data_IF_609821400719
#
_entry.id   IF_609821400719
#
_cell.length_a   1.000
_cell.length_b   1.000
_cell.length_c   1.000
_cell.angle_alpha   90.00
_cell.angle_beta   90.00
_cell.angle_gamma   90.00
#
_symmetry.space_group_name_H-M   'P 1'
#
loop_
_entity.id
_entity.type
_entity.pdbx_description
1 polymer ?
#
# COMPACT_ATOMS: atom_id res chain seq x y z
N UNK A 1 -19.46 -24.03 -33.06
CA UNK A 1 -20.66 -24.23 -31.78
C UNK A 1 -20.56 -25.62 -30.93
N UNK A 2 -19.51 -26.76 -31.66
CA UNK A 2 -19.49 -27.86 -30.49
C UNK A 2 -18.87 -27.49 -29.48
N UNK A 3 -17.66 -26.69 -29.08
CA UNK A 3 -17.15 -26.57 -28.14
C UNK A 3 -17.65 -25.60 -27.18
N UNK A 4 -18.66 -24.85 -27.22
CA UNK A 4 -19.38 -24.36 -26.29
C UNK A 4 -20.38 -24.93 -25.30
N UNK A 5 -20.86 -25.75 -26.04
CA UNK A 5 -22.45 -26.68 -25.70
C UNK A 5 -21.36 -27.82 -24.57
N UNK A 6 -20.05 -28.14 -25.01
CA UNK A 6 -19.58 -28.67 -23.82
C UNK A 6 -19.40 -28.03 -22.76
N UNK A 7 -19.17 -26.99 -22.30
CA UNK A 7 -19.17 -25.85 -21.43
C UNK A 7 -20.26 -25.48 -20.53
N UNK A 8 -21.43 -26.26 -20.98
CA UNK A 8 -23.11 -25.94 -20.76
C UNK A 8 -23.68 -24.30 -21.06
N UNK A 9 -23.17 -23.93 -22.27
CA UNK A 9 -23.32 -23.00 -23.02
C UNK A 9 -24.89 -23.33 -24.02
N UNK A 10 -26.00 -22.56 -24.17
CA UNK A 10 -27.15 -22.60 -25.00
C UNK A 10 -26.30 -21.99 -26.29
N UNK A 11 -26.57 -22.38 -27.90
CA UNK A 11 -26.37 -21.70 -28.57
C UNK A 11 -26.66 -19.85 -28.81
N UNK A 12 -27.75 -19.45 -27.95
CA UNK A 12 -28.39 -18.21 -27.59
C UNK A 12 -27.51 -17.28 -26.26
N UNK A 13 -26.93 -18.33 -25.06
CA UNK A 13 -26.17 -17.50 -24.42
C UNK A 13 -24.72 -17.42 -24.90
N UNK A 14 -24.38 -18.67 -25.65
CA UNK A 14 -22.94 -18.58 -26.98
C UNK A 14 -22.48 -17.47 -27.53
N UNK A 15 -23.88 -17.02 -28.30
CA UNK A 15 -23.62 -15.73 -28.93
C UNK A 15 -23.55 -14.20 -28.19
N UNK A 16 -24.10 -14.64 -27.02
CA UNK A 16 -24.02 -13.34 -26.49
C UNK A 16 -22.50 -12.94 -25.92
N UNK A 17 -22.18 -14.15 -25.27
CA UNK A 17 -20.52 -14.28 -24.72
C UNK A 17 -19.78 -14.09 -25.85
N UNK A 18 -20.08 -14.87 -26.89
CA UNK A 18 -19.27 -14.06 -28.50
C UNK A 18 -19.55 -12.80 -28.59
N UNK A 19 -20.55 -12.49 -28.70
CA UNK A 19 -20.63 -10.52 -29.08
C UNK A 19 -20.54 -9.62 -28.12
N UNK A 20 -20.10 -10.05 -26.82
CA UNK A 20 -19.25 -9.49 -25.60
C UNK A 20 -18.21 -9.74 -26.06
N UNK A 21 -17.39 -10.05 -26.75
CA UNK A 21 -15.68 -10.37 -27.22
C UNK A 21 -15.00 -11.48 -26.51
N UNK A 22 -16.09 -12.35 -26.10
CA UNK A 22 -15.79 -13.36 -25.45
C UNK A 22 -15.04 -14.41 -25.86
N UNK A 23 -14.57 -14.72 -27.01
CA UNK A 23 -14.05 -16.13 -28.27
C UNK A 23 -13.11 -16.74 -27.76
N UNK A 24 -12.10 -17.00 -28.92
CA UNK A 24 -11.10 -18.23 -28.98
C UNK A 24 -10.12 -17.68 -27.75
N UNK A 25 -9.35 -16.86 -27.47
CA UNK A 25 -8.32 -15.85 -26.78
C UNK A 25 -8.30 -17.15 -25.97
N UNK A 26 -6.88 -17.37 -25.33
CA UNK A 26 -6.63 -17.92 -24.31
C UNK A 26 -7.05 -17.50 -23.20
N UNK A 27 -7.82 -16.24 -22.60
CA UNK A 27 -8.16 -15.58 -21.53
C UNK A 27 -9.95 -15.36 -21.68
N UNK A 28 -10.50 -15.59 -22.68
CA UNK A 28 -11.98 -15.08 -23.86
C UNK A 28 -12.48 -16.70 -23.90
N UNK A 29 -12.02 -17.47 -23.73
CA UNK A 29 -12.47 -18.96 -24.12
C UNK A 29 -13.91 -19.44 -23.61
N UNK A 30 -14.56 -20.37 -24.14
CA UNK A 30 -15.60 -20.76 -23.62
C UNK A 30 -15.75 -21.30 -21.77
N UNK A 31 -14.45 -21.83 -21.40
CA UNK A 31 -13.63 -22.38 -19.97
C UNK A 31 -14.08 -21.08 -19.25
N UNK A 32 -13.19 -19.54 -20.12
CA UNK A 32 -13.15 -18.09 -19.25
C UNK A 32 -14.91 -18.29 -18.71
N UNK A 33 -15.70 -17.82 -19.93
CA UNK A 33 -16.85 -17.29 -19.45
C UNK A 33 -17.41 -18.10 -18.55
N UNK A 34 -17.41 -19.65 -18.77
CA UNK A 34 -18.11 -20.41 -17.68
C UNK A 34 -17.73 -20.06 -16.24
N UNK A 35 -16.24 -19.74 -16.19
CA UNK A 35 -16.18 -19.13 -14.91
C UNK A 35 -16.66 -17.88 -14.50
N UNK A 36 -16.92 -16.72 -14.88
CA UNK A 36 -17.53 -15.25 -15.21
C UNK A 36 -18.74 -15.48 -15.08
N UNK A 37 -19.68 -16.21 -15.96
CA UNK A 37 -20.60 -17.29 -15.00
C UNK A 37 -20.95 -17.36 -14.09
N UNK A 38 -20.22 -18.41 -13.68
CA UNK A 38 -20.57 -19.11 -12.13
C UNK A 38 -20.37 -18.18 -11.34
N UNK A 39 -19.09 -16.73 -11.22
CA UNK A 39 -18.68 -16.12 -10.05
C UNK A 39 -20.63 -14.88 -10.23
N UNK A 40 -21.40 -14.78 -11.16
CA UNK A 40 -22.09 -14.21 -11.25
C UNK A 40 -22.25 -12.82 -12.08
N UNK A 41 -21.15 -13.13 -12.96
CA UNK A 41 -21.27 -11.90 -13.57
C UNK A 41 -21.70 -12.06 -15.19
N UNK A 42 -22.64 -11.01 -16.12
CA UNK A 42 -23.45 -11.06 -17.35
C UNK A 42 -22.20 -11.25 -18.17
N UNK A 43 -21.92 -11.52 -19.31
CA UNK A 43 -21.01 -11.20 -20.49
C UNK A 43 -20.42 -9.99 -20.87
N UNK A 44 -20.93 -8.88 -20.45
CA UNK A 44 -20.26 -7.40 -20.84
C UNK A 44 -19.60 -7.19 -19.84
N UNK A 45 -20.06 -7.25 -18.29
CA UNK A 45 -19.36 -7.26 -17.43
C UNK A 45 -18.13 -7.94 -17.18
N UNK A 46 -18.26 -8.65 -17.13
CA UNK A 46 -16.74 -10.13 -17.96
C UNK A 46 -15.82 -9.32 -18.52
N UNK A 47 -16.44 -8.88 -19.83
CA UNK A 47 -15.44 -8.11 -21.05
C UNK A 47 -15.19 -7.15 -20.58
N UNK A 48 -15.64 -6.09 -19.54
CA UNK A 48 -14.97 -4.37 -19.32
C UNK A 48 -13.91 -5.34 -18.30
N UNK A 49 -13.86 -6.13 -17.54
CA UNK A 49 -13.11 -6.51 -16.44
C UNK A 49 -11.81 -6.94 -17.33
N UNK A 50 -11.93 -8.00 -18.53
CA UNK A 50 -11.26 -8.26 -19.05
C UNK A 50 -10.20 -7.21 -20.19
N UNK A 51 -10.90 -6.19 -20.27
CA UNK A 51 -10.80 -5.19 -21.33
C UNK A 51 -9.36 -4.07 -19.67
N UNK A 52 -10.30 -3.97 -19.02
CA UNK A 52 -9.04 -3.27 -17.89
C UNK A 52 -7.98 -3.99 -17.71
N UNK A 53 -7.91 -5.50 -17.59
CA UNK A 53 -7.08 -6.02 -17.18
C UNK A 53 -6.97 -7.58 -17.67
N UNK A 54 -6.63 -8.07 -18.66
CA UNK A 54 -6.53 -9.60 -19.45
C UNK A 54 -6.28 -10.46 -18.25
N UNK A 55 -5.83 -10.14 -17.22
CA UNK A 55 -5.05 -11.31 -16.43
C UNK A 55 -6.21 -11.27 -15.68
N UNK A 56 -7.45 -10.50 -15.14
CA UNK A 56 -8.30 -10.53 -13.48
C UNK A 56 -9.25 -12.00 -14.02
N UNK A 57 -9.01 -12.61 -12.85
CA UNK A 57 -9.79 -13.42 -12.19
C UNK A 57 -11.03 -12.97 -12.21
N UNK A 58 -12.31 -13.94 -12.25
CA UNK A 58 -13.69 -14.02 -11.89
C UNK A 58 -13.45 -13.68 -10.51
N UNK A 59 -12.79 -14.41 -9.13
CA UNK A 59 -12.99 -14.44 -8.04
C UNK A 59 -12.23 -12.55 -7.93
N UNK A 60 -11.22 -12.40 -8.71
CA UNK A 60 -10.44 -11.27 -8.18
C UNK A 60 -11.98 -9.96 -8.69
N UNK A 61 -12.47 -10.36 -9.51
CA UNK A 61 -13.34 -9.45 -10.12
C UNK A 61 -14.50 -9.19 -9.09
N UNK A 62 -15.01 -10.47 -8.53
CA UNK A 62 -16.09 -10.85 -7.33
C UNK A 62 -15.70 -9.53 -6.39
N UNK A 63 -14.10 -10.49 -5.43
CA UNK A 63 -13.79 -9.08 -4.43
C UNK A 63 -13.67 -7.77 -4.71
N UNK A 64 -13.67 -7.64 -6.12
CA UNK A 64 -13.17 -6.15 -6.37
C UNK A 64 -14.88 -5.31 -6.65
N UNK A 65 -16.18 -5.91 -7.12
CA UNK A 65 -16.71 -5.49 -7.17
C UNK A 65 -17.77 -5.91 -5.65
N UNK A 66 -17.77 -6.65 -4.95
CA UNK A 66 -17.71 -6.39 -3.20
C UNK A 66 -17.72 -5.33 -2.81
N UNK A 67 -16.84 -4.77 -3.07
CA UNK A 67 -15.75 -3.45 -2.04
C UNK A 67 -16.21 -2.40 -3.31
N UNK A 68 -16.99 -2.41 -4.56
CA UNK A 68 -18.03 -0.94 -5.25
C UNK A 68 -16.24 -0.85 -6.21
N UNK A 69 -15.73 -1.38 -6.31
CA UNK A 69 -14.82 -1.30 -7.64
C UNK A 69 -15.03 -1.80 -8.68
N UNK A 70 -15.41 -1.17 -9.97
CA UNK A 70 -15.94 -1.24 -11.09
C UNK A 70 -14.46 -1.17 -11.84
N UNK A 71 -14.80 -2.34 -13.79
CA UNK A 71 -13.74 -2.07 -14.61
C UNK A 71 -13.11 -0.74 -15.18
N UNK A 72 -14.42 0.41 -14.69
CA UNK A 72 -13.87 1.91 -15.14
C UNK A 72 -13.30 2.75 -14.05
N UNK A 73 -13.32 1.80 -12.83
CA UNK A 73 -12.34 2.81 -11.70
C UNK A 73 -11.12 1.60 -11.05
N UNK A 74 -10.19 0.71 -11.96
CA UNK A 74 -9.97 -0.19 -11.85
C UNK A 74 -8.61 0.16 -11.84
N UNK A 75 -7.36 0.02 -11.03
CA UNK A 75 -5.80 0.51 -11.12
C UNK A 75 -5.57 -1.12 -11.28
N UNK A 76 -4.45 -1.27 -11.47
CA UNK A 76 -3.27 -1.95 -11.56
C UNK A 76 -3.39 -2.25 -9.90
N UNK A 77 -3.35 -3.48 -9.40
CA UNK A 77 -2.70 -3.62 -8.37
C UNK A 77 -3.49 -3.84 -6.83
N UNK A 78 -5.27 -3.12 -7.76
CA UNK A 78 -6.34 -3.57 -6.93
C UNK A 78 -7.06 -4.84 -6.41
N UNK A 79 -6.73 -5.87 -7.56
CA UNK A 79 -6.52 -7.29 -7.71
C UNK A 79 -5.96 -7.66 -6.27
N UNK A 80 -5.33 -7.86 -5.78
CA UNK A 80 -3.98 -7.80 -4.84
C UNK A 80 -4.93 -7.72 -3.42
N UNK A 81 -5.59 -6.58 -3.21
CA UNK A 81 -6.07 -6.25 -1.74
C UNK A 81 -7.83 -6.97 -2.00
N UNK A 82 -7.93 -6.54 -3.14
CA UNK A 82 -9.53 -7.08 -3.04
C UNK A 82 -9.51 -8.82 -2.62
N UNK A 83 -8.72 -9.36 -3.10
CA UNK A 83 -8.59 -11.04 -2.52
C UNK A 83 -8.38 -11.11 -1.33
N UNK A 84 -7.31 -10.75 -0.90
CA UNK A 84 -6.48 -10.48 0.09
C UNK A 84 -7.81 -10.13 1.73
N UNK A 85 -8.90 -8.90 1.25
CA UNK A 85 -9.81 -8.82 2.30
C UNK A 85 -10.62 -9.64 2.44
N UNK A 86 -11.55 -9.95 0.68
CA UNK A 86 -12.55 -11.09 0.25
C UNK A 86 -12.11 -12.02 1.29
N UNK A 87 -10.88 -12.67 1.63
CA UNK A 87 -10.57 -13.91 1.94
C UNK A 87 -10.66 -14.13 3.10
N UNK A 88 -10.28 -12.90 3.79
CA UNK A 88 -10.39 -12.43 5.46
C UNK A 88 -12.27 -12.23 5.91
N UNK A 89 -12.62 -11.57 5.10
CA UNK A 89 -14.21 -11.50 5.28
C UNK A 89 -14.80 -12.48 5.40
N UNK A 90 -14.57 -13.28 4.27
CA UNK A 90 -15.25 -15.10 4.49
C UNK A 90 -14.78 -16.11 5.03
N UNK A 91 -13.84 -15.69 5.87
CA UNK A 91 -13.26 -16.74 6.93
C UNK A 91 -13.81 -16.02 8.48
N UNK A 92 -14.77 -14.93 8.69
CA UNK A 92 -14.57 -14.34 9.71
C UNK A 92 -13.37 -13.72 10.48
N UNK A 93 -12.53 -13.48 9.97
CA UNK A 93 -11.30 -12.90 10.50
C UNK A 93 -12.17 -11.54 10.32
N UNK A 94 -12.44 -10.84 11.51
CA UNK A 94 -12.90 -9.05 11.03
C UNK A 94 -11.93 -8.90 10.85
N UNK A 95 -11.19 -7.95 10.18
CA UNK A 95 -10.22 -6.81 9.50
C UNK A 95 -10.78 -6.01 11.13
N UNK A 96 -9.69 -5.65 11.95
CA UNK A 96 -9.82 -5.03 12.60
C UNK A 96 -9.57 -3.93 12.50
N UNK A 97 -8.83 -3.35 11.08
CA UNK A 97 -8.32 -2.40 10.44
C UNK A 97 -9.24 -1.67 9.72
N UNK A 98 -10.22 -2.31 9.13
CA UNK A 98 -11.15 -1.32 7.83
C UNK A 98 -9.98 -0.28 6.87
N UNK A 99 -9.32 -1.40 6.37
CA UNK A 99 -7.92 -1.02 5.65
C UNK A 99 -9.20 -0.74 4.28
N UNK A 100 -10.10 -1.54 4.08
CA UNK A 100 -10.87 -1.39 2.76
C UNK A 100 -11.45 0.11 2.58
N UNK A 101 -12.36 0.24 3.53
CA UNK A 101 -13.16 1.40 3.76
C UNK A 101 -12.62 2.62 3.37
N UNK A 102 -11.05 2.38 3.70
CA UNK A 102 -10.61 3.99 3.37
C UNK A 102 -9.95 3.66 2.07
N UNK A 103 -9.75 3.05 1.15
CA UNK A 103 -9.20 3.10 -0.53
C UNK A 103 -9.18 4.16 -0.82
N UNK A 104 -10.69 4.69 -0.99
CA UNK A 104 -10.38 5.77 -1.75
C UNK A 104 -9.51 7.17 -0.89
N UNK A 105 -9.65 7.08 0.58
CA UNK A 105 -8.48 7.98 1.43
C UNK A 105 -7.36 7.46 0.79
N UNK A 106 -6.79 6.01 0.65
CA UNK A 106 -5.42 6.42 0.20
C UNK A 106 -5.34 6.24 -0.98
N UNK A 107 -6.12 6.46 -1.70
CA UNK A 107 -5.58 6.98 -3.56
C UNK A 107 -5.63 8.03 -3.43
N UNK A 108 -6.92 9.57 -2.63
CA UNK A 108 -6.41 10.73 -2.49
C UNK A 108 -5.36 10.99 -1.79
N UNK A 109 -4.67 10.10 -0.78
CA UNK A 109 -3.22 9.93 -0.31
C UNK A 109 -1.98 9.94 -1.32
N UNK A 110 -2.40 9.72 -2.33
CA UNK A 110 -1.21 9.17 -3.43
C UNK A 110 -0.72 7.89 -3.07
N UNK A 111 -0.95 7.47 -2.62
CA UNK A 111 -0.62 5.30 -2.20
C UNK A 111 -0.58 4.93 -3.09
N UNK A 112 -0.14 3.77 -3.96
CA UNK A 112 -0.66 2.74 -5.00
C UNK A 112 -1.16 1.39 -3.54
N UNK A 113 -1.41 0.32 -4.38
CA UNK A 113 -1.69 -0.66 -3.40
C UNK A 113 -0.58 -1.35 -2.85
N UNK A 114 0.45 -1.39 -2.91
CA UNK A 114 1.44 -1.96 -2.39
C UNK A 114 1.56 -1.32 -1.30
N UNK A 115 2.02 -0.15 -1.44
CA UNK A 115 1.96 0.99 -0.17
C UNK A 115 1.29 1.14 1.04
N UNK A 116 0.12 1.25 0.46
CA UNK A 116 -1.28 0.91 1.60
C UNK A 116 -1.44 -0.11 2.09
N UNK A 117 -1.13 -1.27 1.55
CA UNK A 117 -1.09 -2.59 2.44
C UNK A 117 0.01 -2.36 3.42
N UNK A 118 1.15 -2.30 3.17
CA UNK A 118 2.36 -2.04 3.81
C UNK A 118 2.20 -0.68 5.18
N UNK A 119 1.48 -0.33 4.94
CA UNK A 119 1.23 0.71 6.02
C UNK A 119 0.19 0.46 6.81
N UNK A 120 -1.16 0.18 6.52
CA UNK A 120 -2.06 -0.86 7.17
C UNK A 120 -1.78 -1.83 8.21
N UNK A 121 -0.81 -2.73 7.25
CA UNK A 121 -0.35 -3.89 7.99
C UNK A 121 0.44 -3.47 9.44
N UNK A 122 1.06 -1.96 9.62
CA UNK A 122 1.62 -1.36 10.43
C UNK A 122 -0.02 -0.71 11.21
N UNK A 123 -0.88 -0.63 11.02
CA UNK A 123 -1.67 0.33 11.72
C UNK A 123 -1.84 1.86 11.49
N UNK A 124 -0.96 2.09 10.27
CA UNK A 124 -0.72 3.52 9.48
C UNK A 124 -1.86 3.94 8.72
N UNK A 125 -2.88 4.87 9.07
CA UNK A 125 -3.83 5.00 8.20
C UNK A 125 -3.02 6.46 7.20
N UNK A 126 -3.96 6.35 6.24
CA UNK A 126 -3.66 7.21 5.07
C UNK A 126 -3.34 8.81 5.04
N UNK A 127 -4.11 9.33 6.25
CA UNK A 127 -3.58 10.94 6.70
C UNK A 127 -2.05 10.79 7.11
N UNK A 128 -1.92 9.83 7.96
CA UNK A 128 -0.74 9.28 8.68
C UNK A 128 0.70 9.12 7.61
N UNK A 129 0.20 8.32 6.84
CA UNK A 129 0.87 8.00 5.52
C UNK A 129 1.53 9.09 4.75
N UNK A 130 0.66 9.66 4.49
CA UNK A 130 0.97 11.14 4.25
C UNK A 130 2.09 12.24 4.42
N UNK A 131 1.72 11.97 6.10
CA UNK A 131 2.39 13.10 6.52
C UNK A 131 4.21 11.93 6.59
N UNK A 132 4.66 10.87 6.69
CA UNK A 132 5.51 9.88 6.12
C UNK A 132 5.67 10.44 4.98
N UNK A 133 5.11 10.11 4.26
CA UNK A 133 5.79 10.78 2.83
C UNK A 133 6.31 12.26 2.18
N UNK A 134 5.66 13.16 3.26
CA UNK A 134 6.06 14.86 2.85
C UNK A 134 7.35 14.46 3.89
N UNK A 135 7.90 14.07 4.09
CA UNK A 135 9.24 13.95 4.81
C UNK A 135 10.36 12.82 4.12
N UNK A 136 9.90 12.30 3.05
CA UNK A 136 10.69 11.20 2.43
C UNK A 136 11.13 9.86 3.10
N UNK A 137 10.08 10.02 4.52
CA UNK A 137 10.90 8.85 5.37
C UNK A 137 9.68 7.25 4.62
N UNK A 138 8.98 7.63 4.13
CA UNK A 138 8.16 6.54 3.56
C UNK A 138 8.83 5.31 3.91
N UNK A 139 9.86 4.58 3.26
CA UNK A 139 10.51 3.82 3.17
C UNK A 139 11.38 3.00 4.35
N UNK A 140 11.35 4.26 5.48
CA UNK A 140 11.87 3.79 6.72
C UNK A 140 11.07 3.88 8.24
N UNK A 141 9.89 4.34 7.64
CA UNK A 141 8.81 5.12 8.36
C UNK A 141 8.75 3.51 10.06
N UNK A 142 8.92 2.77 9.69
CA UNK A 142 8.60 1.33 10.73
C UNK A 142 9.61 1.71 11.32
N UNK A 143 10.93 1.91 11.13
CA UNK A 143 12.54 2.27 12.22
C UNK A 143 11.91 3.48 13.11
N UNK A 144 11.28 4.12 12.55
CA UNK A 144 11.09 5.58 13.06
C UNK A 144 9.80 5.60 13.94
N UNK A 145 9.02 4.66 13.83
CA UNK A 145 7.90 4.80 14.45
C UNK A 145 8.28 3.51 15.34
N UNK A 146 8.93 2.46 15.54
CA UNK A 146 9.72 2.13 16.77
C UNK A 146 10.47 2.55 17.90
N UNK A 147 11.30 3.76 17.30
CA UNK A 147 11.57 4.28 18.41
C UNK A 147 10.82 5.67 18.72
N UNK A 148 9.46 5.28 18.65
CA UNK A 148 8.51 6.25 18.82
C UNK A 148 8.60 7.83 18.55
N UNK A 149 9.27 8.17 17.52
CA UNK A 149 8.87 9.06 16.19
C UNK A 149 7.96 9.08 15.66
N UNK A 150 7.38 10.52 15.95
CA UNK A 150 5.82 10.55 14.59
C UNK A 150 7.06 11.62 13.61
N UNK A 151 6.31 11.23 12.22
CA UNK A 151 6.91 11.57 10.78
C UNK A 151 7.17 13.16 11.41
N UNK A 152 6.60 14.56 11.70
CA UNK A 152 7.38 15.35 11.26
C UNK A 152 8.82 15.59 12.03
N UNK A 153 8.72 15.04 13.50
CA UNK A 153 10.34 14.52 14.42
C UNK A 153 10.92 14.24 13.69
N UNK A 154 11.04 13.17 13.28
CA UNK A 154 11.42 12.11 11.97
C UNK A 154 11.79 12.90 10.92
N UNK A 155 11.28 14.02 10.17
CA UNK A 155 11.64 14.17 9.55
C UNK A 155 12.99 15.68 9.25
N UNK A 156 12.09 16.02 10.72
CA UNK A 156 13.85 16.85 11.42
C UNK A 156 15.01 16.49 11.47
N UNK A 157 14.76 14.89 12.46
CA UNK A 157 15.99 14.61 12.74
C UNK A 157 16.85 14.34 11.19
N UNK A 158 15.82 13.27 10.03
CA UNK A 158 16.83 12.24 9.22
C UNK A 158 17.53 13.85 8.36
N UNK A 159 17.07 15.01 8.50
CA UNK A 159 17.58 16.14 7.98
C UNK A 159 19.24 16.03 8.47
N UNK A 160 18.80 15.61 10.01
CA UNK A 160 20.37 16.00 10.47
C UNK A 160 21.12 14.96 10.42
N UNK A 161 20.87 14.00 10.76
CA UNK A 161 21.57 12.52 11.32
C UNK A 161 21.16 11.15 9.72
N UNK A 162 21.06 12.20 9.03
CA UNK A 162 20.92 10.67 7.70
C UNK A 162 19.25 9.65 7.85
N UNK A 163 18.97 9.37 6.59
CA UNK A 163 18.23 8.57 6.89
C UNK A 163 17.58 6.84 7.27
N UNK A 164 19.04 6.48 8.02
CA UNK A 164 19.50 5.39 9.12
C UNK A 164 19.88 5.77 10.18
N UNK A 165 19.67 7.26 10.41
CA UNK A 165 20.14 7.74 12.09
C UNK A 165 18.86 7.36 12.71
N UNK A 166 17.80 6.52 12.74
CA UNK A 166 16.85 7.03 13.84
C UNK A 166 17.39 6.30 15.30
N UNK A 167 18.56 5.67 15.34
CA UNK A 167 18.99 5.08 16.66
C UNK A 167 20.10 6.69 17.15
N UNK A 168 20.34 7.26 16.26
CA UNK A 168 21.56 8.67 16.48
C UNK A 168 20.42 9.39 17.16
N UNK A 169 18.97 9.58 16.48
CA UNK A 169 18.17 10.48 16.85
C UNK A 169 17.63 9.94 18.23
N UNK A 170 17.26 9.13 18.30
CA UNK A 170 16.89 8.48 19.79
C UNK A 170 18.04 8.42 21.14
N UNK A 171 19.46 8.51 20.05
CA UNK A 171 20.53 8.49 21.42
C UNK A 171 20.72 10.05 22.09
N UNK A 172 19.88 10.65 20.78
CA UNK A 172 20.40 12.25 20.96
C UNK A 172 18.91 12.96 21.97
N UNK A 173 17.61 12.35 21.53
CA UNK A 173 16.36 12.29 21.83
C UNK A 173 16.55 11.93 23.43
N UNK A 174 17.22 10.97 24.49
CA UNK A 174 17.11 10.51 25.06
C UNK A 174 18.19 11.54 26.33
N UNK A 175 19.63 12.14 25.34
CA UNK A 175 19.97 12.97 26.19
C UNK A 175 19.14 14.22 26.21
N UNK A 176 17.95 14.42 25.61
CA UNK A 176 16.80 15.24 25.99
C UNK A 176 17.52 16.47 24.68
N UNK A 177 18.37 16.29 23.63
CA UNK A 177 17.68 16.88 22.85
C UNK A 177 16.67 17.10 21.57
N UNK A 178 16.45 18.50 21.46
CA UNK A 178 15.61 18.24 20.20
C UNK A 178 16.46 18.38 18.70
N UNK A 179 15.85 18.39 17.69
CA UNK A 179 16.34 18.11 16.39
C UNK A 179 17.17 19.90 16.16
N UNK A 180 16.50 20.94 16.65
CA UNK A 180 17.01 22.45 16.47
C UNK A 180 18.67 21.82 17.25
N UNK A 181 18.37 21.53 18.91
CA UNK A 181 19.39 21.61 19.53
C UNK A 181 20.47 20.92 18.99
N UNK A 182 20.71 20.18 18.33
CA UNK A 182 21.24 18.99 17.88
C UNK A 182 22.05 20.10 16.54
N UNK A 183 20.93 20.15 15.49
CA UNK A 183 21.77 21.08 14.62
C UNK A 183 22.42 22.67 15.02
N UNK A 184 22.62 23.20 16.60
CA UNK A 184 23.12 24.28 17.04
C UNK A 184 24.55 23.19 17.20
N UNK A 185 24.72 22.06 17.57
CA UNK A 185 25.97 21.76 18.13
C UNK A 185 26.88 21.21 16.81
N UNK A 186 25.82 21.05 15.63
CA UNK A 186 26.60 20.53 14.13
C UNK A 186 27.14 22.05 13.47
N UNK A 187 26.56 23.06 13.96
CA UNK A 187 26.66 24.09 13.32
C UNK A 187 28.48 24.64 13.16
N UNK A 188 28.55 24.87 11.90
CA UNK A 188 30.06 25.00 11.90
C UNK A 188 30.55 24.02 11.67
N UNK A 189 30.63 22.82 11.80
CA UNK A 189 31.47 21.74 11.66
C UNK A 189 30.88 21.02 9.85
N UNK A 190 32.13 20.88 8.96
CA UNK A 190 32.10 20.27 7.91
C UNK A 190 31.42 18.90 7.95
N UNK A 191 31.76 17.88 6.70
CA UNK A 191 30.76 16.81 6.36
C UNK A 191 31.76 15.77 7.70
N UNK A 192 33.43 15.91 7.52
CA UNK A 192 33.82 15.43 8.30
C UNK A 192 33.20 15.41 9.81
N UNK A 193 33.58 16.46 10.01
CA UNK A 193 33.10 16.62 11.76
C UNK A 193 31.93 16.80 12.35
N UNK A 194 30.98 16.60 11.52
CA UNK A 194 29.23 15.68 11.58
C UNK A 194 29.46 14.15 11.45
N UNK A 195 30.09 13.82 10.57
CA UNK A 195 30.17 12.22 10.42
C UNK A 195 31.22 12.11 12.24
N UNK A 196 31.83 12.31 12.34
CA UNK A 196 32.32 11.97 13.62
C UNK A 196 31.75 12.19 14.43
N UNK A 197 31.03 13.88 15.12
CA UNK A 197 30.16 14.01 15.79
C UNK A 197 29.15 12.61 15.80
N UNK A 198 28.77 12.20 15.00
CA UNK A 198 27.09 11.63 14.90
C UNK A 198 27.74 10.02 15.23
N UNK A 199 29.26 9.50 14.88
CA UNK A 199 29.70 8.31 15.12
C UNK A 199 30.20 8.24 16.48
N UNK A 200 30.32 9.27 17.41
CA UNK A 200 30.69 8.77 18.69
C UNK A 200 29.64 8.53 19.64
N UNK A 201 30.03 7.63 20.04
CA UNK A 201 28.98 7.46 21.33
C UNK A 201 28.64 8.52 22.88
N UNK A 202 27.62 8.50 23.01
CA UNK A 202 26.44 9.73 23.01
C UNK A 202 26.44 9.18 24.89
N UNK A 203 27.16 10.17 26.06
CA UNK A 203 27.02 9.59 26.90
C UNK A 203 26.01 10.65 27.94
N UNK A 204 25.29 10.57 29.11
CA UNK A 204 24.33 11.00 30.13
C UNK A 204 25.08 12.23 30.29
N UNK A 205 26.66 12.46 30.08
CA UNK A 205 27.30 13.41 30.91
C UNK A 205 27.69 14.63 29.48
N UNK A 206 27.00 14.24 28.43
CA UNK A 206 26.60 15.30 27.23
C UNK A 206 25.32 15.77 27.28
N UNK A 207 24.59 15.73 28.15
CA UNK A 207 23.37 16.54 28.44
C UNK A 207 23.51 17.55 29.40
N UNK A 208 24.46 18.04 30.25
CA UNK A 208 25.34 19.40 30.79
C UNK A 208 25.23 20.47 29.97
N UNK A 209 26.08 20.12 28.40
CA UNK A 209 26.76 20.98 27.75
C UNK A 209 25.72 21.99 26.69
N UNK A 210 24.44 21.83 27.36
CA UNK A 210 23.48 21.90 25.93
C UNK A 210 22.73 23.29 27.32
N UNK A 211 23.07 23.05 28.24
CA UNK A 211 21.99 24.36 29.09
C UNK A 211 22.77 25.64 29.42
N UNK A 212 23.99 26.01 28.89
CA UNK A 212 24.68 27.40 29.06
C UNK A 212 24.08 28.31 28.07
#
# INVERSE_FOLDING_TARGET
MAMWARYGFTPEESSQWQAAGMGYAAHRGPMSAREWKRAGFEPEEAAAWLDANRMIHPRQATAMAHFGVTPATYQDGDERFALAEYDRTMTREMDPGGVWERRADWRAAGFDGDKASWFADYGVGPTEATKWRAVDLVHTFQEWRQQRFGPTESGSWAKLVGMRGSITARDLRDLGWTPEVAAEHMAGLDDHGRQAFLERPFHVRDRDSSRV
#
